data_IF_820969917843
#
_entry.id   IF_820969917843
#
_cell.length_a   1.000
_cell.length_b   1.000
_cell.length_c   1.000
_cell.angle_alpha   90.00
_cell.angle_beta   90.00
_cell.angle_gamma   90.00
#
_symmetry.space_group_name_H-M   'P 1'
#
loop_
_entity.id
_entity.type
_entity.pdbx_description
1 polymer ?
#
# COMPACT_ATOMS: atom_id res chain seq x y z
N UNK A 1 -0.91 -39.53 -25.91
CA UNK A 1 -0.14 -40.21 -24.80
C UNK A 1 -0.02 -38.47 -24.02
N UNK A 2 -0.63 -38.38 -22.96
CA UNK A 2 -0.51 -37.08 -22.09
C UNK A 2 0.37 -37.73 -21.15
N UNK A 3 1.38 -37.15 -21.12
CA UNK A 3 2.35 -36.85 -19.80
C UNK A 3 1.57 -36.24 -18.53
N UNK A 4 1.46 -37.23 -17.83
CA UNK A 4 1.23 -37.49 -16.53
C UNK A 4 2.70 -36.78 -15.86
N UNK A 5 3.11 -35.23 -15.97
CA UNK A 5 3.92 -34.69 -15.12
C UNK A 5 3.44 -34.41 -13.42
N UNK A 6 4.40 -35.32 -13.01
CA UNK A 6 4.22 -35.72 -11.49
C UNK A 6 4.21 -34.60 -11.21
N UNK A 7 3.16 -34.09 -9.50
CA UNK A 7 3.53 -32.42 -8.93
C UNK A 7 4.75 -32.49 -8.59
N UNK A 8 5.52 -31.41 -8.99
CA UNK A 8 7.05 -30.68 -8.76
C UNK A 8 7.37 -30.95 -7.19
N UNK A 9 7.86 -31.71 -6.70
CA UNK A 9 8.27 -31.85 -5.11
C UNK A 9 8.94 -30.48 -4.54
N UNK A 10 8.19 -30.19 -3.74
CA UNK A 10 8.44 -28.65 -3.10
C UNK A 10 8.79 -28.81 -2.05
N UNK A 11 9.99 -29.95 -2.13
CA UNK A 11 10.99 -30.27 -0.80
C UNK A 11 11.39 -29.07 -0.28
N UNK A 12 11.34 -27.75 -0.27
CA UNK A 12 11.34 -26.46 0.10
C UNK A 12 10.36 -25.70 0.35
N UNK A 13 9.56 -25.88 2.18
CA UNK A 13 8.61 -24.78 1.79
C UNK A 13 9.08 -23.56 1.64
N UNK A 14 8.67 -22.70 0.81
CA UNK A 14 8.90 -21.59 0.40
C UNK A 14 8.11 -20.50 1.28
N UNK A 15 9.02 -20.29 2.57
CA UNK A 15 8.68 -19.30 3.39
C UNK A 15 8.34 -17.70 3.28
N UNK A 16 6.86 -17.56 2.93
CA UNK A 16 6.23 -16.72 2.26
C UNK A 16 6.47 -15.44 3.44
N UNK A 17 7.19 -14.08 3.33
CA UNK A 17 6.52 -13.37 4.62
C UNK A 17 5.54 -12.09 4.23
N UNK A 18 4.89 -11.78 4.95
CA UNK A 18 3.48 -10.74 4.89
C UNK A 18 3.75 -9.88 5.74
N UNK A 19 3.64 -8.60 5.67
CA UNK A 19 3.54 -7.50 6.40
C UNK A 19 2.21 -6.83 6.31
N UNK A 20 1.99 -6.64 7.95
CA UNK A 20 0.63 -5.54 8.20
C UNK A 20 0.72 -4.59 8.45
N UNK A 21 -0.16 -3.82 8.65
CA UNK A 21 0.21 -2.54 9.17
C UNK A 21 -1.07 -2.17 9.93
N UNK A 22 -1.52 -1.56 11.22
CA UNK A 22 -2.40 -1.65 11.83
C UNK A 22 -3.03 0.22 12.48
N UNK A 23 -3.92 0.19 13.35
CA UNK A 23 -4.37 1.47 13.47
C UNK A 23 -3.71 1.91 14.87
N UNK A 24 -3.04 0.80 15.20
CA UNK A 24 -1.89 0.53 16.40
C UNK A 24 -0.92 1.40 16.10
N UNK A 25 -0.88 1.46 14.99
CA UNK A 25 0.92 2.14 14.51
C UNK A 25 2.18 1.18 14.45
N UNK A 26 1.81 0.14 14.59
CA UNK A 26 2.68 -1.00 14.50
C UNK A 26 2.92 -1.83 12.98
N UNK A 27 3.66 -2.43 12.67
CA UNK A 27 4.07 -3.29 11.58
C UNK A 27 4.29 -4.53 12.31
N UNK A 28 3.42 -5.70 12.39
CA UNK A 28 3.42 -6.45 11.82
C UNK A 28 4.35 -7.83 11.23
N UNK A 29 5.11 -8.77 11.31
CA UNK A 29 5.76 -9.31 9.96
C UNK A 29 4.94 -11.21 10.51
N UNK A 30 4.71 -11.57 9.33
CA UNK A 30 4.10 -13.27 9.57
C UNK A 30 5.09 -13.82 8.51
N UNK A 31 5.48 -14.83 8.81
CA UNK A 31 5.69 -16.13 8.18
C UNK A 31 4.75 -16.93 8.15
N UNK A 32 4.79 -17.33 6.71
CA UNK A 32 3.82 -18.06 6.05
C UNK A 32 4.09 -19.68 5.51
N UNK A 33 4.03 -20.29 6.13
CA UNK A 33 4.63 -21.83 5.68
C UNK A 33 3.55 -22.32 5.10
N UNK A 34 3.91 -23.46 4.29
CA UNK A 34 3.06 -24.20 3.48
C UNK A 34 3.69 -25.67 3.33
N UNK A 35 2.57 -26.90 3.69
CA UNK A 35 2.40 -28.26 3.95
C UNK A 35 2.92 -28.47 5.17
N UNK A 36 3.23 -27.77 6.24
CA UNK A 36 3.71 -28.08 7.81
C UNK A 36 2.79 -29.19 8.20
N UNK A 37 3.32 -30.18 9.01
CA UNK A 37 2.82 -31.13 10.08
C UNK A 37 2.12 -30.84 10.92
N UNK A 38 1.38 -31.26 11.40
CA UNK A 38 0.33 -30.57 12.60
C UNK A 38 1.30 -30.95 13.99
N UNK A 39 2.57 -31.96 14.08
CA UNK A 39 3.56 -31.74 14.73
C UNK A 39 4.16 -30.49 15.67
N UNK A 40 3.80 -29.53 14.66
CA UNK A 40 4.74 -28.50 15.06
C UNK A 40 4.00 -27.19 15.49
N UNK A 41 3.79 -27.12 16.83
CA UNK A 41 3.61 -25.79 17.58
C UNK A 41 2.22 -25.84 18.03
N UNK A 42 2.42 -25.42 19.75
CA UNK A 42 1.25 -24.46 20.51
C UNK A 42 1.19 -23.07 20.74
N UNK A 43 1.91 -22.17 19.84
CA UNK A 43 2.00 -20.57 19.74
C UNK A 43 1.66 -20.25 18.23
N UNK A 44 1.34 -21.27 16.93
CA UNK A 44 1.14 -21.08 16.13
C UNK A 44 -0.26 -21.02 15.53
N UNK A 45 -0.84 -19.95 14.96
CA UNK A 45 -2.09 -19.89 14.98
C UNK A 45 -2.34 -20.48 13.24
N UNK A 46 -2.64 -22.51 13.10
CA UNK A 46 -2.90 -23.11 12.05
C UNK A 46 -4.16 -23.05 11.38
N UNK A 47 -4.09 -22.47 9.90
CA UNK A 47 -5.49 -23.20 9.00
C UNK A 47 -4.90 -24.11 8.21
N UNK A 48 -6.40 -24.55 7.85
CA UNK A 48 -6.01 -25.34 6.61
C UNK A 48 -6.84 -24.62 5.37
N UNK A 49 -5.99 -24.39 4.32
CA UNK A 49 -6.24 -23.75 3.11
C UNK A 49 -6.81 -24.99 1.79
N UNK A 50 -8.10 -25.32 1.91
CA UNK A 50 -9.03 -26.55 1.26
C UNK A 50 -8.82 -26.34 -0.32
N UNK A 51 -7.90 -26.31 -1.91
CA UNK A 51 -8.15 -25.93 -2.86
C UNK A 51 -9.23 -26.99 -3.38
N UNK A 52 -10.58 -26.16 -3.18
CA UNK A 52 -12.13 -27.21 -3.98
C UNK A 52 -11.58 -27.68 -5.56
N UNK A 53 -11.14 -29.21 -4.93
CA UNK A 53 -11.23 -29.96 -6.28
C UNK A 53 -9.82 -31.12 -6.46
N UNK A 54 -8.65 -30.23 -5.31
CA UNK A 54 -7.84 -30.92 -5.67
C UNK A 54 -7.21 -32.13 -4.64
N UNK A 55 -8.09 -32.53 -4.18
CA UNK A 55 -7.89 -33.80 -2.73
C UNK A 55 -6.93 -33.96 -1.55
N UNK A 56 -5.72 -32.38 -1.92
CA UNK A 56 -4.58 -32.37 -1.11
C UNK A 56 -4.68 -31.84 -0.42
N UNK A 57 -5.18 -32.30 0.83
CA UNK A 57 -5.23 -30.73 1.84
C UNK A 57 -3.85 -30.59 2.03
N UNK A 58 -3.72 -29.36 1.85
CA UNK A 58 -2.50 -28.72 2.47
C UNK A 58 -2.85 -27.61 4.01
N UNK A 59 -1.64 -27.99 4.62
CA UNK A 59 -2.01 -27.29 6.33
C UNK A 59 -1.40 -25.59 5.62
N UNK A 60 -1.57 -25.21 5.94
CA UNK A 60 -0.72 -23.43 6.43
C UNK A 60 -0.86 -23.12 7.83
N UNK A 61 0.57 -22.86 7.72
CA UNK A 61 1.01 -22.35 8.91
C UNK A 61 1.13 -20.82 9.36
N UNK A 62 0.44 -20.14 9.72
CA UNK A 62 0.83 -18.28 9.95
C UNK A 62 1.51 -18.30 11.26
N UNK A 63 2.33 -17.76 11.44
CA UNK A 63 3.27 -17.22 12.65
C UNK A 63 3.39 -15.93 12.95
N UNK A 64 3.34 -15.40 13.95
CA UNK A 64 4.13 -14.08 13.97
C UNK A 64 5.11 -14.10 14.61
N UNK A 65 6.44 -13.34 13.56
CA UNK A 65 7.71 -13.68 13.63
C UNK A 65 8.27 -12.40 14.53
N UNK A 66 7.47 -11.30 14.20
CA UNK A 66 7.88 -10.05 14.57
C UNK A 66 7.08 -8.46 14.49
N UNK A 67 7.63 -7.68 15.51
CA UNK A 67 6.52 -6.55 15.59
C UNK A 67 7.21 -5.48 15.81
N UNK A 68 6.98 -4.01 15.21
CA UNK A 68 7.95 -3.02 15.41
C UNK A 68 6.87 -1.53 15.13
N UNK A 69 6.98 -0.68 15.87
CA UNK A 69 6.09 0.25 16.46
C UNK A 69 6.70 1.82 15.14
N UNK A 70 5.81 1.86 13.83
CA UNK A 70 6.60 2.63 13.00
C UNK A 70 5.83 4.25 12.83
N UNK A 71 4.86 4.05 13.95
CA UNK A 71 4.05 6.13 14.08
C UNK A 71 3.14 5.65 15.43
N UNK A 72 3.31 6.44 16.05
CA UNK A 72 2.04 6.88 16.94
C UNK A 72 0.36 6.98 16.54
N UNK A 73 0.14 7.38 15.62
CA UNK A 73 -0.55 7.00 14.44
C UNK A 73 -0.72 5.59 14.21
N UNK A 74 -1.69 5.66 12.67
CA UNK A 74 -1.93 4.48 12.22
C UNK A 74 -1.01 4.41 10.85
N UNK A 75 -0.64 2.73 10.92
CA UNK A 75 -0.13 2.21 9.26
C UNK A 75 -1.10 2.01 8.51
N UNK A 76 -1.30 2.84 7.72
CA UNK A 76 -2.46 2.55 6.26
C UNK A 76 -2.24 1.67 5.09
N UNK A 77 -1.07 1.87 4.99
CA UNK A 77 -0.74 0.94 3.63
C UNK A 77 1.14 0.41 3.97
N UNK A 78 1.68 -0.58 3.65
CA UNK A 78 2.88 -0.87 3.34
C UNK A 78 3.33 -1.65 2.05
N UNK A 79 4.21 -0.98 1.55
CA UNK A 79 5.06 -1.16 0.06
C UNK A 79 6.08 -2.07 -0.29
N UNK A 80 6.40 -2.46 -0.85
CA UNK A 80 7.90 -2.94 -1.03
C UNK A 80 8.15 -2.37 -2.52
N UNK A 81 9.28 -1.91 -2.90
CA UNK A 81 9.49 -1.31 -4.17
C UNK A 81 10.82 -1.20 -4.05
N UNK A 82 11.26 -1.91 -5.57
CA UNK A 82 13.30 -1.89 -5.26
C UNK A 82 13.72 -2.40 -4.20
N UNK A 83 13.25 -3.13 -3.09
CA UNK A 83 14.31 -3.54 -2.38
C UNK A 83 13.50 -2.43 -1.13
N UNK A 84 13.29 -1.78 -1.37
CA UNK A 84 13.01 -0.98 -0.27
C UNK A 84 11.26 -1.03 0.32
N UNK A 85 11.78 -1.03 1.42
CA UNK A 85 10.10 -1.18 2.22
C UNK A 85 9.25 0.90 2.79
N UNK A 86 7.99 0.88 1.78
CA UNK A 86 7.71 2.26 2.46
C UNK A 86 6.62 2.31 3.40
N UNK A 87 6.05 2.77 4.00
CA UNK A 87 4.85 2.89 5.02
C UNK A 87 4.18 4.28 4.42
N UNK A 88 3.02 4.08 4.87
CA UNK A 88 1.89 5.24 4.72
C UNK A 88 1.31 5.20 5.87
N UNK A 89 1.18 6.51 6.56
CA UNK A 89 0.83 6.79 7.77
C UNK A 89 0.19 7.68 8.06
N UNK A 90 -0.90 7.94 9.34
CA UNK A 90 -1.51 9.16 9.51
C UNK A 90 -1.22 9.39 10.67
N UNK A 91 -0.80 10.60 11.23
CA UNK A 91 -0.26 10.80 12.66
C UNK A 91 -0.94 12.33 12.88
N UNK A 92 -1.74 12.66 13.63
CA UNK A 92 -1.93 14.26 14.07
C UNK A 92 -2.66 15.14 12.73
N UNK A 93 -3.80 14.35 11.67
CA UNK A 93 -3.91 14.95 11.10
C UNK A 93 -3.15 14.78 9.68
N UNK A 94 -2.17 14.35 9.58
CA UNK A 94 -1.14 14.47 8.36
C UNK A 94 -1.18 12.65 7.89
N UNK A 95 -0.54 13.01 6.50
CA UNK A 95 -0.14 11.35 5.51
C UNK A 95 1.30 11.90 5.67
N UNK A 96 1.65 10.80 5.99
CA UNK A 96 3.43 10.46 6.32
C UNK A 96 3.53 9.66 5.73
N UNK A 97 4.81 9.86 4.39
CA UNK A 97 5.15 8.43 3.60
C UNK A 97 6.22 8.49 4.11
N UNK A 98 6.82 7.39 4.33
CA UNK A 98 8.35 6.60 4.87
C UNK A 98 8.84 5.89 4.95
N UNK A 99 10.07 6.03 4.62
CA UNK A 99 11.30 4.87 3.94
C UNK A 99 11.63 3.91 5.96
N UNK A 100 10.85 2.36 5.50
CA UNK A 100 11.08 2.27 6.86
C UNK A 100 13.14 1.98 6.51
N UNK A 101 13.22 1.07 5.25
CA UNK A 101 14.49 0.54 4.85
C UNK A 101 15.63 1.55 5.29
N UNK A 102 15.63 2.76 5.02
CA UNK A 102 16.23 3.56 5.41
C UNK A 102 16.17 4.35 6.60
N UNK A 103 15.77 3.35 7.77
CA UNK A 103 15.87 3.61 9.35
C UNK A 103 14.71 4.65 9.68
N UNK A 104 13.96 4.64 9.18
CA UNK A 104 12.16 5.37 9.12
C UNK A 104 12.47 6.86 8.53
N UNK A 105 13.23 7.15 7.36
CA UNK A 105 13.23 8.59 7.10
C UNK A 105 11.71 8.92 6.08
N UNK A 106 11.17 10.03 6.67
CA UNK A 106 10.09 10.46 6.10
C UNK A 106 10.04 11.28 5.13
N UNK A 107 9.50 10.68 4.29
CA UNK A 107 10.13 11.11 2.50
C UNK A 107 8.94 12.58 2.57
N UNK A 108 7.48 12.15 2.74
CA UNK A 108 6.27 13.44 3.01
C UNK A 108 5.91 13.51 4.19
N UNK A 109 5.27 14.50 4.67
CA UNK A 109 4.52 15.01 5.79
C UNK A 109 3.46 15.80 5.41
N UNK A 110 2.01 15.85 5.13
CA UNK A 110 1.09 16.68 4.71
C UNK A 110 0.04 16.77 5.62
N UNK A 111 -0.47 18.08 5.27
CA UNK A 111 -2.07 17.75 6.30
C UNK A 111 -3.04 17.76 5.53
N UNK A 112 -4.04 16.53 5.52
CA UNK A 112 -4.70 15.95 5.26
C UNK A 112 -6.48 15.50 5.44
N UNK A 113 -6.46 16.81 6.96
CA UNK A 113 -7.39 16.09 7.51
C UNK A 113 -7.56 14.68 7.66
N UNK A 114 -6.72 13.74 8.36
CA UNK A 114 -6.62 12.31 8.72
C UNK A 114 -6.62 11.66 7.82
N UNK A 115 -6.71 10.36 8.10
CA UNK A 115 -6.88 9.03 7.75
C UNK A 115 -8.25 8.50 7.22
N UNK A 116 -9.49 9.21 8.26
CA UNK A 116 -10.51 8.71 7.75
C UNK A 116 -10.86 9.31 6.25
N UNK A 117 -10.67 10.15 5.78
CA UNK A 117 -10.91 11.14 4.48
C UNK A 117 -10.62 9.85 3.08
N UNK A 118 -10.56 10.38 1.94
CA UNK A 118 -10.15 10.02 0.74
C UNK A 118 -8.68 10.09 0.38
N UNK A 119 -7.83 9.00 0.12
CA UNK A 119 -6.49 9.09 -0.42
C UNK A 119 -6.19 7.75 -0.81
N UNK A 120 -5.18 8.00 -1.52
CA UNK A 120 -4.35 7.20 -2.65
C UNK A 120 -2.94 7.34 -1.93
N UNK A 121 -2.15 6.25 -1.97
CA UNK A 121 -0.15 6.64 -2.66
C UNK A 121 0.22 5.53 -3.73
N UNK A 122 0.14 6.51 -4.82
CA UNK A 122 1.18 5.61 -5.90
C UNK A 122 2.41 5.78 -5.79
N UNK A 123 2.90 4.82 -5.82
CA UNK A 123 4.36 4.31 -5.93
C UNK A 123 4.78 3.78 -7.45
N UNK A 124 5.01 4.74 -8.46
CA UNK A 124 5.24 5.33 -9.32
C UNK A 124 7.00 5.07 -10.20
N UNK A 125 7.05 4.56 -11.62
CA UNK A 125 8.73 4.97 -11.69
C UNK A 125 9.45 6.04 -11.32
N UNK A 126 8.24 7.24 -11.82
CA UNK A 126 8.78 8.28 -11.77
C UNK A 126 8.72 8.96 -10.39
N UNK A 127 8.73 8.44 -9.42
CA UNK A 127 8.46 8.56 -8.11
C UNK A 127 7.04 8.36 -7.57
N UNK A 128 6.88 9.37 -6.25
CA UNK A 128 5.86 8.54 -5.70
C UNK A 128 4.68 9.97 -5.67
N UNK A 129 3.23 9.48 -5.99
CA UNK A 129 2.32 10.38 -6.00
C UNK A 129 1.01 10.29 -4.73
N UNK A 130 0.76 11.07 -4.23
CA UNK A 130 -0.25 11.15 -3.10
C UNK A 130 -1.80 11.94 -3.56
N UNK A 131 -2.53 11.24 -3.45
CA UNK A 131 -4.04 12.29 -3.72
C UNK A 131 -5.15 12.20 -2.37
N UNK A 132 -5.42 13.16 -2.63
CA UNK A 132 -6.14 13.10 -1.03
C UNK A 132 -7.17 14.07 -1.58
N UNK A 133 -8.32 13.61 -0.50
CA UNK A 133 -9.62 14.98 -0.59
C UNK A 133 -9.48 15.67 0.95
N UNK A 134 -9.33 17.34 0.14
CA UNK A 134 -9.05 18.39 1.62
C UNK A 134 -9.86 19.20 1.15
N UNK A 135 -11.30 19.88 2.35
CA UNK A 135 -12.33 20.67 2.11
C UNK A 135 -12.62 20.86 0.56
N UNK A 136 -13.26 19.07 0.49
CA UNK A 136 -13.87 19.17 -0.70
C UNK A 136 -12.98 19.32 -2.15
N UNK A 137 -11.98 19.47 -2.22
CA UNK A 137 -11.35 19.58 -3.55
C UNK A 137 -9.68 18.90 -3.47
N UNK A 138 -9.83 17.73 -4.30
CA UNK A 138 -8.43 16.84 -4.51
C UNK A 138 -6.97 17.79 -4.90
N UNK A 139 -6.59 16.98 -3.94
CA UNK A 139 -5.16 17.76 -3.83
C UNK A 139 -3.94 16.52 -4.25
N UNK A 140 -3.11 17.29 -5.14
CA UNK A 140 -1.96 15.91 -5.50
C UNK A 140 -0.69 16.54 -4.91
N UNK A 141 0.30 15.39 -5.18
CA UNK A 141 1.43 15.42 -4.58
C UNK A 141 2.30 14.52 -5.49
N UNK A 142 3.46 14.63 -5.44
CA UNK A 142 4.42 14.35 -6.63
C UNK A 142 5.97 14.80 -5.93
N UNK A 143 6.49 13.62 -5.59
CA UNK A 143 8.15 13.20 -5.06
C UNK A 143 8.54 12.52 -6.19
N UNK A 144 9.28 13.58 -6.78
CA UNK A 144 10.51 13.18 -7.72
C UNK A 144 11.78 12.50 -7.19
N UNK A 145 11.92 13.18 -5.93
CA UNK A 145 13.25 12.23 -5.56
C UNK A 145 12.94 12.59 -4.13
N UNK A 146 13.69 11.82 -2.86
CA UNK A 146 13.71 12.06 -2.18
C UNK A 146 14.98 12.94 -1.04
N UNK A 147 15.30 14.05 -2.05
CA UNK A 147 15.75 14.95 -1.32
C UNK A 147 14.99 16.25 -1.24
N UNK A 148 14.30 16.16 0.03
CA UNK A 148 14.73 17.38 1.09
C UNK A 148 13.21 18.03 1.39
N UNK A 149 12.96 18.84 -0.21
CA UNK A 149 11.64 19.55 -0.80
C UNK A 149 10.39 18.78 -1.12
N UNK A 150 9.83 19.05 -0.16
CA UNK A 150 7.96 18.60 -0.06
C UNK A 150 7.61 19.35 -1.61
N UNK A 151 6.95 18.25 -2.57
CA UNK A 151 6.66 18.91 -4.15
C UNK A 151 5.39 19.72 -3.31
N UNK A 152 5.31 20.65 -3.83
CA UNK A 152 4.35 21.54 -4.31
C UNK A 152 2.70 21.12 -4.66
N UNK A 153 1.45 21.10 -3.97
CA UNK A 153 0.83 20.65 -4.71
C UNK A 153 0.47 21.00 -6.55
N UNK A 154 0.29 19.46 -7.11
CA UNK A 154 0.41 19.83 -8.67
C UNK A 154 -1.20 20.29 -9.18
N UNK A 155 -1.81 19.60 -8.74
CA UNK A 155 -3.86 20.31 -9.16
C UNK A 155 -4.45 20.50 -7.62
N UNK A 156 -5.10 21.63 -7.67
CA UNK A 156 -6.18 21.68 -7.03
C UNK A 156 -7.90 22.23 -7.94
N UNK A 157 -8.26 21.23 -8.08
CA UNK A 157 -9.93 20.82 -8.68
C UNK A 157 -10.99 20.63 -7.65
N UNK A 158 -11.62 21.20 -8.11
CA UNK A 158 -13.41 21.20 -7.36
C UNK A 158 -13.81 20.18 -8.07
N UNK A 159 -13.82 18.60 -7.41
CA UNK A 159 -14.45 17.70 -7.66
C UNK A 159 -15.67 17.67 -7.85
N UNK A 160 -16.76 18.02 -6.60
CA UNK A 160 -18.10 17.68 -6.55
C UNK A 160 -18.51 18.73 -5.41
N UNK A 161 -19.60 19.62 -5.52
CA UNK A 161 -20.43 19.59 -4.38
C UNK A 161 -21.01 19.17 -3.35
N UNK A 162 -20.88 17.47 -3.76
CA UNK A 162 -20.87 16.20 -2.85
C UNK A 162 -20.22 15.72 -2.30
N UNK A 163 -19.81 14.66 -0.99
CA UNK A 163 -18.96 13.82 -0.32
C UNK A 163 -18.33 12.81 -1.65
N UNK A 164 -17.23 12.89 -1.46
CA UNK A 164 -16.71 12.26 -2.35
C UNK A 164 -16.52 10.63 -1.99
N UNK A 165 -16.60 9.57 -2.03
CA UNK A 165 -16.17 8.57 -1.38
C UNK A 165 -15.34 7.89 -1.69
N UNK A 166 -14.67 7.70 -3.08
CA UNK A 166 -13.20 6.89 -3.43
C UNK A 166 -12.62 7.68 -4.25
N UNK A 167 -11.07 7.58 -4.13
CA UNK A 167 -10.02 7.99 -4.71
C UNK A 167 -9.24 7.19 -5.28
N UNK A 168 -8.56 6.78 -6.82
CA UNK A 168 -8.26 5.75 -7.54
C UNK A 168 -6.77 6.76 -8.47
N UNK A 169 -5.94 5.97 -8.22
CA UNK A 169 -5.06 6.69 -8.80
C UNK A 169 -3.65 5.69 -9.78
N UNK A 170 -3.50 6.04 -11.14
CA UNK A 170 -2.71 5.29 -12.12
C UNK A 170 -1.77 6.35 -12.90
N UNK A 171 -0.74 5.85 -13.35
CA UNK A 171 0.04 6.39 -13.91
C UNK A 171 0.13 5.85 -15.43
N UNK A 172 0.30 6.54 -16.52
CA UNK A 172 0.13 6.48 -17.69
C UNK A 172 1.66 5.83 -18.03
N UNK A 173 1.76 5.36 -19.16
CA UNK A 173 3.38 5.18 -20.06
C UNK A 173 3.98 6.56 -20.12
N UNK A 174 3.19 7.62 -20.05
CA UNK A 174 4.04 9.23 -20.29
C UNK A 174 4.76 9.48 -18.83
N UNK A 175 4.15 8.79 -17.85
CA UNK A 175 4.08 9.85 -16.42
C UNK A 175 3.32 10.65 -16.08
N UNK A 176 2.11 10.51 -17.06
CA UNK A 176 1.13 11.31 -16.63
C UNK A 176 0.61 10.71 -15.55
N UNK A 177 -0.34 11.93 -14.19
CA UNK A 177 -0.91 10.90 -13.50
C UNK A 177 -2.73 11.08 -13.80
N UNK A 178 -3.48 9.77 -13.69
CA UNK A 178 -4.80 10.11 -13.83
C UNK A 178 -5.22 9.35 -12.32
N UNK A 179 -6.07 10.48 -12.23
CA UNK A 179 -6.73 10.41 -10.58
C UNK A 179 -8.26 10.44 -10.63
N UNK A 180 -8.80 9.71 -10.75
CA UNK A 180 -10.85 9.14 -10.49
C UNK A 180 -10.90 9.50 -9.02
N UNK A 181 -12.27 9.95 -8.99
CA UNK A 181 -13.26 9.97 -8.07
C UNK A 181 -14.23 9.62 -8.39
N UNK A 182 -14.58 8.71 -7.29
CA UNK A 182 -16.40 8.40 -7.23
C UNK A 182 -16.82 9.16 -6.43
N UNK A 183 -18.59 10.05 -6.22
CA UNK A 183 -18.83 10.98 -5.30
C UNK A 183 -20.26 9.89 -4.67
N UNK A 184 -20.99 10.39 -4.07
CA UNK A 184 -22.46 9.88 -3.99
C UNK A 184 -23.09 10.41 -4.77
N UNK A 185 -23.03 11.56 -5.64
CA UNK A 185 -23.83 11.60 -6.89
C UNK A 185 -23.78 10.56 -7.95
N UNK A 186 -23.03 9.13 -7.29
CA UNK A 186 -22.78 8.60 -8.64
C UNK A 186 -21.87 8.28 -9.68
N UNK A 187 -21.59 9.67 -9.50
CA UNK A 187 -20.59 9.95 -10.21
C UNK A 187 -19.06 9.69 -10.26
N UNK A 188 -18.56 8.70 -11.55
CA UNK A 188 -17.49 8.49 -11.68
C UNK A 188 -16.43 10.49 -12.37
N UNK A 189 -15.66 10.48 -11.91
CA UNK A 189 -14.58 11.97 -12.68
C UNK A 189 -13.25 11.36 -13.07
N UNK A 190 -12.56 11.57 -13.94
CA UNK A 190 -11.79 11.18 -14.15
C UNK A 190 -10.60 12.73 -14.33
N UNK A 191 -9.45 12.89 -13.66
CA UNK A 191 -9.03 14.04 -13.48
C UNK A 191 -7.42 13.92 -14.48
N UNK A 192 -7.23 14.38 -15.02
CA UNK A 192 -6.03 14.43 -15.94
C UNK A 192 -4.91 15.21 -15.16
N UNK A 193 -3.67 14.81 -14.91
CA UNK A 193 -2.69 15.85 -14.53
C UNK A 193 -1.31 15.98 -15.39
N UNK A 194 -0.80 16.86 -15.77
CA UNK A 194 0.53 17.34 -16.47
C UNK A 194 1.28 16.28 -16.02
N UNK A 195 2.26 15.19 -16.98
CA UNK A 195 3.42 14.49 -16.97
C UNK A 195 4.32 14.54 -16.02
N UNK A 196 4.71 16.07 -16.36
CA UNK A 196 5.98 16.64 -15.30
C UNK A 196 5.11 18.55 -15.46
N UNK A 197 4.90 19.07 -14.02
CA UNK A 197 5.44 20.64 -14.13
C UNK A 197 6.62 20.29 -13.41
N UNK A 198 7.85 20.83 -14.33
CA UNK A 198 8.85 20.83 -14.15
C UNK A 198 8.90 22.21 -13.42
N UNK A 199 8.94 22.59 -12.18
CA UNK A 199 8.72 23.71 -11.19
C UNK A 199 9.80 24.39 -11.48
N UNK A 200 9.95 24.70 -12.60
CA UNK A 200 11.72 26.09 -12.76
C UNK A 200 11.20 26.63 -11.26
N UNK A 201 12.34 26.18 -10.51
CA UNK A 201 12.39 27.45 -9.05
C UNK A 201 12.66 28.45 -9.40
#
# INVERSE_FOLDING_TARGET
>A
PLSTDAPTDISHPSDCVVLTGGRDGQMHRFEISVGVTTSESAAVRSGSLTNAGSGNDCAVAVRRVGTSRLTDGWVAQLVRRDGRLFAVSFYNKRLVVTDVTAGNTVLLSVVCSGGAKQWQVLFAESGIRVAFIHHGQLWTYKLDRPSGNGGFPLVQGAVSSVDIRTVGCASTVSGALIVATGGEDGCLRIHHGPPSLDVVA
#
